data_IF_938167938673
#
_entry.id   IF_938167938673
#
_cell.length_a   1.000
_cell.length_b   1.000
_cell.length_c   1.000
_cell.angle_alpha   90.00
_cell.angle_beta   90.00
_cell.angle_gamma   90.00
#
_symmetry.space_group_name_H-M   'P 1'
#
loop_
_entity.id
_entity.type
_entity.pdbx_description
1 polymer ?
#
# COMPACT_ATOMS: atom_id res chain seq x y z
N UNK A 1 3.67 -12.06 -2.01
CA UNK A 1 2.28 -13.47 -1.62
C UNK A 1 0.92 -13.05 -0.82
N UNK A 2 1.04 -11.80 0.07
CA UNK A 2 0.17 -11.03 0.70
C UNK A 2 -0.57 -9.83 -0.22
N UNK A 3 0.37 -9.12 -1.44
CA UNK A 3 -0.02 -8.04 -2.15
C UNK A 3 -0.49 -8.35 -3.11
N UNK A 4 0.13 -9.33 -4.16
CA UNK A 4 -0.53 -9.54 -4.94
C UNK A 4 -2.50 -10.45 -5.26
N UNK A 5 -2.45 -11.34 -4.03
CA UNK A 5 -3.00 -12.06 -3.77
C UNK A 5 -4.46 -10.99 -3.24
N UNK A 6 -3.98 -9.57 -2.75
CA UNK A 6 -4.93 -9.12 -2.07
C UNK A 6 -5.43 -8.13 -3.54
N UNK A 7 -4.23 -7.50 -4.52
CA UNK A 7 -4.66 -6.78 -5.65
C UNK A 7 -5.29 -7.56 -6.51
N UNK A 8 -5.45 -9.11 -6.53
CA UNK A 8 -6.12 -9.96 -8.14
C UNK A 8 -7.20 -9.68 -6.86
N UNK A 9 -7.82 -9.75 -5.82
CA UNK A 9 -8.83 -9.98 -4.69
C UNK A 9 -9.84 -8.92 -5.71
N UNK A 10 -9.34 -7.42 -5.83
CA UNK A 10 -9.99 -6.39 -5.93
C UNK A 10 -10.34 -6.15 -7.25
N UNK A 11 -9.84 -7.15 -7.73
CA UNK A 11 -10.17 -6.80 -9.84
C UNK A 11 -11.53 -6.76 -10.10
N UNK A 12 -12.81 -7.59 -9.34
CA UNK A 12 -13.69 -7.77 -9.87
C UNK A 12 -14.61 -6.89 -9.28
N UNK A 13 -13.93 -5.70 -7.94
CA UNK A 13 -14.44 -4.61 -7.39
C UNK A 13 -14.67 -3.40 -8.85
N UNK A 14 -13.51 -3.52 -9.19
CA UNK A 14 -13.10 -2.70 -10.71
C UNK A 14 -14.05 -3.07 -11.85
N UNK A 15 -14.66 -4.02 -11.91
CA UNK A 15 -15.12 -4.79 -13.16
C UNK A 15 -16.95 -4.62 -12.44
N UNK A 16 -17.29 -4.52 -11.28
CA UNK A 16 -18.65 -4.55 -10.73
C UNK A 16 -19.69 -3.57 -11.88
N UNK A 17 -20.93 -4.44 -11.96
CA UNK A 17 -21.85 -3.91 -12.85
C UNK A 17 -22.82 -4.28 -11.69
N UNK A 18 -24.01 -3.10 -11.78
CA UNK A 18 -25.11 -3.24 -10.75
C UNK A 18 -25.21 -2.08 -9.89
N UNK A 19 -26.31 -1.91 -8.94
CA UNK A 19 -26.22 -1.74 -7.51
C UNK A 19 -25.03 -0.94 -7.30
N UNK A 20 -24.72 0.02 -6.65
CA UNK A 20 -23.50 0.57 -6.57
C UNK A 20 -22.11 0.15 -6.85
N UNK A 21 -22.29 -0.12 -8.61
CA UNK A 21 -21.51 0.10 -9.37
C UNK A 21 -20.35 1.24 -9.27
N UNK A 22 -20.80 1.83 -9.03
CA UNK A 22 -20.11 3.78 -8.87
C UNK A 22 -19.01 3.55 -7.54
N UNK A 23 -19.97 3.16 -6.94
CA UNK A 23 -19.04 3.09 -5.43
C UNK A 23 -18.02 1.91 -5.46
N UNK A 24 -18.29 1.11 -5.94
CA UNK A 24 -17.20 -0.56 -6.06
C UNK A 24 -15.97 0.04 -6.78
N UNK A 25 -16.48 0.47 -7.88
CA UNK A 25 -15.52 1.57 -9.22
C UNK A 25 -14.41 2.47 -8.03
N UNK A 26 -14.86 3.36 -7.74
CA UNK A 26 -14.38 3.83 -6.43
C UNK A 26 -13.11 2.87 -5.89
N UNK A 27 -13.78 2.63 -4.64
CA UNK A 27 -13.15 1.95 -3.76
C UNK A 27 -11.73 0.46 -4.24
N UNK A 28 -12.44 -0.18 -5.53
CA UNK A 28 -11.38 -1.05 -6.56
C UNK A 28 -10.62 -0.37 -7.24
N UNK A 29 -10.68 0.74 -7.73
CA UNK A 29 -9.47 1.65 -8.26
C UNK A 29 -8.35 2.38 -7.61
N UNK A 30 -9.45 2.65 -6.22
CA UNK A 30 -8.33 3.37 -5.35
C UNK A 30 -7.82 2.10 -4.20
N UNK A 31 -8.06 1.73 -4.29
CA UNK A 31 -7.42 -0.13 -3.54
C UNK A 31 -6.23 -0.67 -4.39
N UNK A 32 -6.46 -1.09 -5.88
CA UNK A 32 -5.12 -1.46 -6.99
C UNK A 32 -4.26 -0.52 -6.88
N UNK A 33 -4.94 0.86 -7.36
CA UNK A 33 -3.66 1.79 -7.44
C UNK A 33 -2.75 1.66 -6.03
N UNK A 34 -3.29 2.06 -5.17
CA UNK A 34 -2.92 2.49 -3.50
C UNK A 34 -1.68 0.75 -3.24
N UNK A 35 -2.66 -0.38 -3.56
CA UNK A 35 -1.40 -1.84 -3.39
C UNK A 35 -0.20 -1.70 -4.34
N UNK A 36 -0.26 -1.30 -5.79
CA UNK A 36 0.57 -1.17 -6.62
C UNK A 36 1.72 -0.13 -5.71
N UNK A 37 0.88 1.08 -6.08
CA UNK A 37 2.39 2.31 -5.48
C UNK A 37 2.83 1.88 -4.19
N UNK A 38 2.14 1.26 -3.46
CA UNK A 38 2.45 1.08 -1.79
C UNK A 38 3.44 0.03 -1.30
N UNK A 39 2.74 -1.08 -2.73
CA UNK A 39 4.38 -2.12 -2.23
C UNK A 39 5.22 -1.52 -3.68
N UNK A 40 5.54 -1.22 -4.14
CA UNK A 40 6.52 -0.58 -5.17
C UNK A 40 7.44 0.16 -4.19
N UNK A 41 6.79 1.40 -3.58
CA UNK A 41 7.46 2.38 -2.60
C UNK A 41 8.06 1.92 -1.27
N UNK A 42 6.96 1.12 -0.39
CA UNK A 42 7.29 0.37 0.99
C UNK A 42 8.57 -0.31 1.17
N UNK A 43 8.90 -1.28 -0.26
CA UNK A 43 9.94 -2.02 -0.09
C UNK A 43 11.22 -1.15 -0.18
N UNK A 44 11.16 0.17 -0.55
CA UNK A 44 12.52 1.46 -0.04
C UNK A 44 12.44 2.13 1.00
N UNK A 45 11.23 2.50 1.08
CA UNK A 45 11.29 3.33 1.81
C UNK A 45 10.86 3.09 3.62
N UNK A 46 10.39 1.71 3.40
CA UNK A 46 10.55 0.86 4.77
C UNK A 46 11.77 0.81 5.50
N UNK A 47 12.80 0.09 4.53
CA UNK A 47 14.12 -0.13 5.33
C UNK A 47 14.96 1.30 5.43
N UNK A 48 14.71 2.20 4.72
CA UNK A 48 15.19 3.77 4.30
C UNK A 48 14.83 4.54 6.20
N UNK A 49 13.52 3.90 6.28
CA UNK A 49 12.79 4.99 7.39
C UNK A 49 13.79 3.95 8.97
N UNK A 50 13.36 3.03 9.11
CA UNK A 50 13.85 2.20 9.76
C UNK A 50 15.73 2.66 9.97
N UNK A 51 16.59 2.68 8.86
CA UNK A 51 17.74 2.80 9.31
C UNK A 51 17.78 4.72 9.72
N UNK A 52 17.22 5.55 9.22
CA UNK A 52 16.92 7.00 9.42
C UNK A 52 16.34 7.08 11.21
N UNK A 53 15.54 6.39 11.47
CA UNK A 53 14.62 6.23 12.56
C UNK A 53 15.69 5.39 13.45
N UNK A 54 16.32 4.74 13.39
CA UNK A 54 17.51 4.12 14.30
C UNK A 54 18.61 4.81 14.43
N UNK A 55 19.29 5.41 13.73
CA UNK A 55 20.71 6.19 13.58
C UNK A 55 19.93 7.29 14.52
N UNK A 56 19.05 7.77 13.78
CA UNK A 56 18.51 9.16 14.76
C UNK A 56 18.18 8.88 16.20
N UNK A 57 17.52 7.75 16.85
CA UNK A 57 17.68 7.46 18.10
C UNK A 57 19.06 7.12 19.34
N UNK A 58 19.75 6.25 18.30
CA UNK A 58 21.15 5.82 18.48
C UNK A 58 22.35 7.51 19.00
N UNK A 59 21.68 8.43 18.29
CA UNK A 59 22.37 9.66 18.03
C UNK A 59 22.16 10.52 19.53
N UNK A 60 20.72 10.53 19.57
CA UNK A 60 19.99 10.96 20.97
C UNK A 60 20.90 10.49 21.84
N UNK A 61 20.65 8.93 22.25
CA UNK A 61 21.21 8.18 23.29
C UNK A 61 22.60 8.44 23.57
N UNK A 62 23.13 9.08 22.43
CA UNK A 62 24.98 9.23 22.59
C UNK A 62 25.36 10.60 23.17
N UNK A 63 24.42 11.80 23.44
CA UNK A 63 24.27 13.26 23.45
C UNK A 63 23.76 13.16 25.19
#
# INVERSE_FOLDING_TARGET
MTSLAFTLGVVPLMLARGASDSTQHAIGTGVFGGMISGTLLAIFFVPVFFIVIARFIDNLRKA
#
